data_IF_634690805947
#
_entry.id   IF_634690805947
#
_cell.length_a   1.000
_cell.length_b   1.000
_cell.length_c   1.000
_cell.angle_alpha   90.00
_cell.angle_beta   90.00
_cell.angle_gamma   90.00
#
_symmetry.space_group_name_H-M   'P 1'
#
loop_
_entity.id
_entity.type
_entity.pdbx_description
1 polymer ?
#
# COMPACT_ATOMS: atom_id res chain seq x y z
N UNK A 1 -22.85 -54.26 78.80
CA UNK A 1 -21.63 -54.25 78.46
C UNK A 1 -21.63 -52.82 77.26
N UNK A 2 -20.27 -52.89 76.95
CA UNK A 2 -20.05 -51.25 76.14
C UNK A 2 -21.01 -51.18 74.66
N UNK A 3 -21.40 -49.63 74.51
CA UNK A 3 -21.95 -49.48 72.94
C UNK A 3 -20.53 -48.38 72.94
N UNK A 4 -20.15 -48.20 71.59
CA UNK A 4 -18.87 -47.95 71.35
C UNK A 4 -19.21 -47.00 70.30
N UNK A 5 -18.44 -45.04 70.86
CA UNK A 5 -18.77 -44.58 69.90
C UNK A 5 -17.75 -44.36 68.40
N UNK A 6 -17.77 -44.58 67.28
CA UNK A 6 -17.28 -43.68 66.43
C UNK A 6 -17.93 -42.77 65.45
N UNK A 7 -17.61 -41.82 65.54
CA UNK A 7 -17.77 -40.48 64.54
C UNK A 7 -16.93 -40.75 63.22
N UNK A 8 -17.50 -40.63 62.37
CA UNK A 8 -16.62 -40.76 60.75
C UNK A 8 -16.90 -39.54 60.30
N UNK A 9 -15.31 -39.01 60.44
CA UNK A 9 -15.04 -37.63 59.65
C UNK A 9 -14.86 -37.51 58.22
N UNK A 10 -15.33 -37.53 57.41
CA UNK A 10 -15.40 -37.00 55.93
C UNK A 10 -14.56 -36.46 55.24
N UNK A 11 -13.01 -36.47 55.08
CA UNK A 11 -12.52 -35.07 54.21
C UNK A 11 -12.60 -35.27 52.63
N UNK A 12 -13.25 -34.15 52.23
CA UNK A 12 -13.57 -34.18 51.18
C UNK A 12 -12.13 -33.18 50.20
N UNK A 13 -11.24 -33.77 49.36
CA UNK A 13 -10.67 -33.41 48.69
C UNK A 13 -11.05 -33.35 47.35
N UNK A 14 -11.36 -31.35 47.23
CA UNK A 14 -11.42 -31.73 46.00
C UNK A 14 -9.84 -31.18 45.00
N UNK A 15 -10.03 -32.24 44.11
CA UNK A 15 -9.08 -32.06 42.78
C UNK A 15 -9.60 -31.24 41.75
N UNK A 16 -9.11 -29.60 41.91
CA UNK A 16 -9.09 -28.47 40.58
C UNK A 16 -8.26 -29.55 39.50
N UNK A 17 -8.98 -29.67 38.60
CA UNK A 17 -8.56 -30.36 37.61
C UNK A 17 -7.69 -29.07 36.87
N UNK A 18 -6.52 -28.90 36.68
CA UNK A 18 -5.81 -28.21 35.66
C UNK A 18 -6.04 -28.87 34.41
N UNK A 19 -7.06 -28.11 33.48
CA UNK A 19 -6.90 -28.43 32.18
C UNK A 19 -5.55 -28.23 31.17
N UNK A 20 -4.30 -29.15 30.99
CA UNK A 20 -3.58 -28.86 30.46
C UNK A 20 -3.20 -28.41 28.84
N UNK A 21 -4.59 -28.43 28.20
CA UNK A 21 -4.76 -28.32 27.13
C UNK A 21 -4.61 -27.28 26.05
N UNK A 22 -4.64 -26.20 26.80
CA UNK A 22 -4.22 -24.75 26.56
C UNK A 22 -2.44 -24.39 26.17
N UNK A 23 -1.51 -25.00 25.90
CA UNK A 23 -0.25 -24.43 25.56
C UNK A 23 0.33 -25.12 24.20
N UNK A 24 0.12 -26.19 23.76
CA UNK A 24 1.07 -26.75 22.51
C UNK A 24 0.39 -26.09 21.23
N UNK A 25 -0.71 -25.67 21.25
CA UNK A 25 -1.02 -24.76 19.93
C UNK A 25 -0.33 -23.55 19.38
N UNK A 26 -0.48 -22.42 20.71
CA UNK A 26 0.02 -21.37 20.93
C UNK A 26 1.79 -21.16 19.77
N UNK A 27 2.21 -22.24 20.43
CA UNK A 27 3.82 -22.73 20.43
C UNK A 27 3.66 -22.89 18.94
N UNK A 28 2.76 -23.10 18.23
CA UNK A 28 3.09 -23.73 16.90
C UNK A 28 2.18 -22.84 15.97
N UNK A 29 1.38 -21.82 16.27
CA UNK A 29 1.19 -21.05 15.50
C UNK A 29 1.73 -19.98 14.64
N UNK A 30 1.61 -20.21 13.04
CA UNK A 30 3.06 -19.28 12.67
C UNK A 30 2.87 -18.22 13.07
N UNK A 31 3.92 -17.41 13.48
CA UNK A 31 4.14 -16.21 13.64
C UNK A 31 3.60 -15.39 12.95
N UNK A 32 2.52 -14.49 13.67
CA UNK A 32 1.49 -13.56 12.71
C UNK A 32 2.65 -12.43 13.28
N UNK A 33 3.08 -12.07 12.23
CA UNK A 33 4.15 -10.55 12.61
C UNK A 33 3.38 -9.49 12.04
N UNK A 34 1.59 -9.41 12.08
CA UNK A 34 1.22 -8.47 12.56
C UNK A 34 0.87 -8.15 13.71
N UNK A 35 0.46 -9.10 14.24
CA UNK A 35 0.51 -9.18 15.95
C UNK A 35 1.75 -8.68 16.67
N UNK A 36 3.17 -8.48 16.23
CA UNK A 36 4.39 -7.76 16.60
C UNK A 36 4.31 -6.47 15.98
N UNK A 37 4.11 -5.99 14.82
CA UNK A 37 4.13 -4.78 14.50
C UNK A 37 3.67 -3.80 15.56
N UNK A 38 2.38 -4.11 15.93
CA UNK A 38 1.90 -3.24 17.46
C UNK A 38 3.06 -3.14 18.23
N UNK A 39 3.95 -3.58 18.93
CA UNK A 39 4.92 -3.48 19.61
C UNK A 39 5.78 -1.99 19.34
N UNK A 40 6.06 -2.09 18.15
CA UNK A 40 7.11 -0.92 17.79
C UNK A 40 6.70 0.80 17.73
N UNK A 41 5.05 0.54 17.56
CA UNK A 41 4.47 1.98 17.02
C UNK A 41 3.61 2.52 17.93
N UNK A 42 4.51 2.52 19.46
CA UNK A 42 3.89 4.16 20.11
C UNK A 42 4.60 5.02 20.09
N UNK A 43 4.04 6.38 18.80
CA UNK A 43 3.72 7.68 19.04
C UNK A 43 3.96 8.26 20.18
N UNK A 44 4.84 9.04 20.93
CA UNK A 44 4.42 9.93 21.98
C UNK A 44 3.47 10.85 21.16
N UNK A 45 2.01 10.70 21.89
CA UNK A 45 1.26 11.82 21.94
C UNK A 45 1.85 12.97 22.62
N UNK A 46 2.34 14.15 22.01
CA UNK A 46 2.17 15.37 23.09
C UNK A 46 1.03 15.95 23.13
N UNK A 47 0.73 16.35 24.31
CA UNK A 47 -0.33 17.10 24.74
C UNK A 47 -0.23 18.58 24.99
N UNK A 48 -1.49 19.30 24.21
CA UNK A 48 -2.09 20.75 24.12
C UNK A 48 -1.56 21.39 23.53
N UNK A 49 -2.46 21.95 22.31
CA UNK A 49 -3.45 23.32 22.76
C UNK A 49 -4.62 22.95 22.00
N UNK A 50 -5.75 23.60 23.17
CA UNK A 50 -6.98 23.80 22.94
C UNK A 50 -7.05 24.93 22.28
N UNK A 51 -7.82 25.41 20.95
CA UNK A 51 -8.87 26.24 20.29
C UNK A 51 -10.36 25.78 20.07
N UNK A 52 -10.69 26.71 20.81
CA UNK A 52 -12.42 27.08 20.64
C UNK A 52 -12.75 27.12 19.41
N UNK A 53 -13.09 26.24 18.39
CA UNK A 53 -14.31 27.18 17.62
C UNK A 53 -15.30 25.96 16.46
N UNK A 54 -16.73 26.47 17.06
CA UNK A 54 -17.74 25.91 16.06
C UNK A 54 -17.89 24.62 15.31
N UNK A 55 -18.52 23.92 16.13
CA UNK A 55 -19.99 22.94 15.31
C UNK A 55 -19.94 23.42 13.93
N UNK A 56 -19.93 21.96 13.09
CA UNK A 56 -21.22 21.98 11.71
C UNK A 56 -20.13 21.17 10.87
N UNK A 57 -19.69 20.38 10.86
CA UNK A 57 -20.19 19.24 9.75
C UNK A 57 -19.39 17.91 10.91
N UNK A 58 -20.83 16.76 10.97
CA UNK A 58 -20.50 15.59 11.00
C UNK A 58 -19.49 14.96 10.23
N UNK A 59 -17.97 14.72 10.96
CA UNK A 59 -17.33 13.83 10.35
C UNK A 59 -17.97 12.13 10.23
N UNK A 60 -17.60 11.30 8.97
CA UNK A 60 -18.15 9.86 9.72
C UNK A 60 -17.51 9.41 10.60
N UNK A 61 -18.05 8.73 11.88
CA UNK A 61 -17.19 8.03 12.88
C UNK A 61 -16.08 7.08 12.36
N UNK A 62 -15.10 7.49 12.84
CA UNK A 62 -13.81 6.28 12.60
C UNK A 62 -14.56 4.92 13.32
N UNK A 63 -15.41 4.49 12.14
CA UNK A 63 -15.88 3.03 12.37
C UNK A 63 -14.67 2.43 12.56
N UNK A 64 -14.32 1.87 13.54
CA UNK A 64 -13.17 0.62 13.59
C UNK A 64 -12.82 -0.15 11.97
N UNK A 65 -11.74 -0.35 12.08
CA UNK A 65 -11.30 -0.85 10.93
C UNK A 65 -11.88 -2.69 11.12
N UNK A 66 -12.36 -2.94 10.47
CA UNK A 66 -13.26 -4.73 10.53
C UNK A 66 -11.34 -5.09 10.17
N UNK A 67 -11.20 -6.04 10.55
CA UNK A 67 -9.87 -6.75 10.21
C UNK A 67 -10.41 -7.26 8.80
N UNK A 68 -9.63 -6.14 8.01
CA UNK A 68 -10.06 -7.27 6.28
C UNK A 68 -9.82 -8.74 6.18
N UNK A 69 -10.02 -9.40 6.42
CA UNK A 69 -10.16 -11.22 6.06
C UNK A 69 -9.84 -11.03 4.75
N UNK A 70 -8.04 -11.30 4.39
CA UNK A 70 -7.54 -11.86 2.98
C UNK A 70 -8.76 -12.30 2.07
N UNK A 71 -9.76 -11.97 1.54
CA UNK A 71 -10.64 -12.37 0.72
C UNK A 71 -9.63 -12.35 -0.98
N UNK A 72 -9.82 -13.37 -1.05
CA UNK A 72 -9.65 -13.72 -2.94
C UNK A 72 -10.09 -12.83 -3.57
N UNK A 73 -10.96 -12.03 -3.34
CA UNK A 73 -11.59 -10.84 -4.02
C UNK A 73 -11.44 -9.31 -3.84
N UNK A 74 -10.33 -9.27 -2.72
CA UNK A 74 -10.09 -8.03 -2.01
C UNK A 74 -9.86 -6.77 -3.26
N UNK A 75 -9.22 -7.33 -4.46
CA UNK A 75 -8.34 -6.96 -5.43
C UNK A 75 -9.22 -6.42 -6.34
N UNK A 76 -10.57 -6.57 -6.55
CA UNK A 76 -11.57 -6.35 -7.34
C UNK A 76 -12.31 -4.68 -6.95
N UNK A 77 -11.81 -4.76 -5.47
CA UNK A 77 -12.29 -3.07 -4.97
C UNK A 77 -11.42 -2.31 -5.70
N UNK A 78 -10.36 -2.41 -6.18
CA UNK A 78 -9.48 -1.55 -6.21
C UNK A 78 -9.59 0.36 -7.10
N UNK A 79 -9.23 0.97 -6.67
CA UNK A 79 -9.67 2.24 -7.62
C UNK A 79 -8.56 1.72 -8.81
N UNK A 80 -9.55 2.62 -10.05
CA UNK A 80 -9.06 2.49 -11.06
C UNK A 80 -9.96 3.99 -11.78
N UNK A 81 -8.81 4.60 -12.61
CA UNK A 81 -9.36 5.91 -13.57
C UNK A 81 -9.55 5.21 -15.07
N UNK A 82 -10.76 5.62 -15.26
CA UNK A 82 -10.79 5.81 -17.68
C UNK A 82 -9.43 6.15 -18.01
N UNK A 83 -9.65 5.91 -19.30
CA UNK A 83 -9.37 6.99 -20.51
C UNK A 83 -9.83 8.74 -20.46
N UNK A 84 -8.87 9.23 -20.70
CA UNK A 84 -9.22 11.15 -20.49
C UNK A 84 -9.85 11.15 -19.05
N UNK A 85 -9.65 10.97 -18.51
CA UNK A 85 -9.68 11.06 -17.04
C UNK A 85 -9.84 12.78 -16.41
N UNK A 86 -8.30 12.54 -16.79
CA UNK A 86 -7.17 13.57 -16.65
C UNK A 86 -6.98 14.43 -17.45
N UNK A 87 -7.75 14.34 -19.28
CA UNK A 87 -7.45 15.14 -20.18
C UNK A 87 -6.73 14.62 -20.71
N UNK A 88 -5.90 13.67 -20.84
CA UNK A 88 -5.06 12.61 -21.99
C UNK A 88 -5.37 11.52 -21.72
N UNK A 89 -4.73 11.25 -23.60
CA UNK A 89 -4.96 10.32 -23.63
C UNK A 89 -4.21 8.85 -23.20
N UNK A 90 -4.24 7.69 -23.02
CA UNK A 90 -4.00 6.66 -21.41
C UNK A 90 -4.60 5.41 -22.18
N UNK A 91 -5.10 5.22 -23.56
CA UNK A 91 -5.01 3.93 -24.01
C UNK A 91 -6.73 3.50 -23.87
N UNK A 92 -6.77 2.23 -24.16
CA UNK A 92 -8.02 1.15 -24.24
C UNK A 92 -8.38 1.03 -22.18
N UNK A 93 -7.12 0.51 -21.59
CA UNK A 93 -7.31 -0.15 -20.67
C UNK A 93 -7.23 0.56 -19.42
N UNK A 94 -8.69 0.67 -18.40
CA UNK A 94 -8.40 1.86 -17.23
C UNK A 94 -7.04 1.48 -16.57
N UNK A 95 -6.50 2.58 -15.81
CA UNK A 95 -4.96 2.63 -14.89
C UNK A 95 -5.45 2.66 -13.91
N UNK A 96 -4.97 1.17 -13.38
CA UNK A 96 -5.09 1.51 -11.54
C UNK A 96 -4.51 2.20 -10.98
N UNK A 97 -5.22 2.37 -9.91
CA UNK A 97 -4.76 3.85 -9.31
C UNK A 97 -4.48 3.69 -7.85
N UNK A 98 -5.24 2.03 -7.34
CA UNK A 98 -5.13 1.79 -5.79
C UNK A 98 -3.55 2.03 -4.92
N UNK A 99 -3.58 2.73 -4.12
CA UNK A 99 -2.07 2.72 -3.18
C UNK A 99 -1.41 1.06 -2.87
N UNK A 100 -2.58 0.38 -2.95
CA UNK A 100 -2.54 -0.80 -2.01
C UNK A 100 -1.73 -1.69 -3.30
N UNK A 101 -1.72 -1.41 -4.44
CA UNK A 101 -0.80 -1.76 -5.55
C UNK A 101 0.46 -1.45 -5.59
N UNK A 102 0.84 -0.69 -4.44
CA UNK A 102 2.38 -0.66 -4.57
C UNK A 102 3.09 -1.41 -3.56
N UNK A 103 4.29 -1.51 -3.41
CA UNK A 103 5.16 -2.35 -2.50
C UNK A 103 4.80 -1.09 -1.15
N UNK A 104 5.08 -1.56 0.28
CA UNK A 104 4.50 -1.40 1.43
C UNK A 104 5.27 -0.27 1.74
N UNK A 105 6.79 -0.10 1.57
CA UNK A 105 7.63 0.82 2.24
C UNK A 105 7.53 1.83 0.79
N UNK A 106 7.41 1.63 0.05
CA UNK A 106 7.28 3.32 -1.45
C UNK A 106 5.29 3.78 -0.99
N UNK A 107 4.65 2.80 -0.52
CA UNK A 107 2.74 3.25 -0.73
C UNK A 107 3.52 4.16 0.67
N UNK A 108 3.77 4.29 1.31
CA UNK A 108 3.98 4.97 2.20
C UNK A 108 4.48 6.23 2.63
N UNK A 109 5.90 6.11 2.01
CA UNK A 109 6.29 7.47 0.51
C UNK A 109 5.43 8.05 0.35
N UNK A 110 4.30 7.42 -0.73
CA UNK A 110 3.66 7.88 -1.56
C UNK A 110 2.27 8.49 -0.99
N UNK A 111 2.02 8.02 0.44
CA UNK A 111 1.17 8.34 0.85
C UNK A 111 1.30 9.93 1.84
N UNK A 112 2.87 10.19 2.23
CA UNK A 112 3.32 11.18 3.10
C UNK A 112 3.77 12.20 2.07
N UNK A 113 3.83 11.82 0.62
CA UNK A 113 3.93 12.78 -0.67
C UNK A 113 2.63 13.63 -0.46
N UNK A 114 1.43 12.81 -1.06
CA UNK A 114 0.07 13.65 -0.74
C UNK A 114 -0.26 14.00 0.22
N UNK A 115 0.13 13.69 1.62
CA UNK A 115 -0.45 14.59 2.60
C UNK A 115 0.79 15.68 2.68
N UNK A 116 1.85 15.67 2.91
CA UNK A 116 2.49 16.85 2.45
C UNK A 116 2.26 17.89 1.12
N UNK A 117 2.24 17.16 0.10
CA UNK A 117 1.63 18.07 -0.68
C UNK A 117 -0.10 18.83 -0.30
N UNK A 118 -0.48 18.25 0.05
CA UNK A 118 -2.18 18.54 0.85
C UNK A 118 -1.87 19.66 1.83
N UNK A 119 -0.80 19.57 2.79
CA UNK A 119 -0.84 20.66 3.39
C UNK A 119 -0.02 21.89 2.64
N UNK A 120 0.43 21.67 1.70
CA UNK A 120 0.64 23.02 0.81
C UNK A 120 -0.39 23.94 -0.34
N UNK A 121 -1.02 23.09 0.12
CA UNK A 121 -2.46 23.42 -0.91
C UNK A 121 -2.58 22.75 -2.21
N UNK A 122 -1.61 21.52 -2.25
CA UNK A 122 -1.74 21.17 -3.35
C UNK A 122 -2.14 19.77 -3.77
N UNK A 123 -3.20 19.27 -4.08
CA UNK A 123 -4.45 18.12 -3.83
C UNK A 123 -3.57 17.22 -5.51
N UNK A 124 -2.90 16.18 -4.89
CA UNK A 124 -2.36 15.19 -6.01
C UNK A 124 -3.76 13.94 -6.27
N UNK A 125 -3.70 13.78 -7.22
CA UNK A 125 -4.65 12.58 -7.58
C UNK A 125 -3.93 11.80 -8.32
N UNK A 126 -3.49 10.07 -8.49
CA UNK A 126 -3.28 9.73 -8.66
C UNK A 126 -3.47 9.02 -10.00
N UNK A 127 -2.53 9.04 -11.39
CA UNK A 127 -3.02 8.28 -12.46
C UNK A 127 -2.75 6.82 -12.97
N UNK A 128 -1.68 6.39 -12.10
CA UNK A 128 -0.96 4.95 -12.12
C UNK A 128 -0.21 4.60 -11.57
N UNK A 129 -0.66 3.30 -10.34
CA UNK A 129 0.33 2.68 -9.56
C UNK A 129 0.58 1.94 -10.22
N UNK A 130 0.08 0.71 -10.30
CA UNK A 130 0.60 -0.66 -10.74
C UNK A 130 -0.14 -0.63 -12.38
N UNK A 131 0.81 -0.95 -13.37
CA UNK A 131 0.90 -1.31 -14.26
C UNK A 131 1.03 -2.77 -15.03
N UNK A 132 -0.02 -3.31 -15.49
CA UNK A 132 0.24 -4.85 -16.13
C UNK A 132 1.25 -4.87 -17.38
N UNK A 133 1.80 -6.01 -17.44
CA UNK A 133 1.94 -6.31 -18.88
C UNK A 133 1.58 -6.09 -20.21
N UNK A 134 0.11 -6.22 -20.17
CA UNK A 134 -0.60 -6.18 -20.82
C UNK A 134 -0.63 -4.65 -21.27
N UNK A 135 -0.83 -3.48 -19.81
CA UNK A 135 -1.24 -1.98 -20.18
C UNK A 135 0.25 -1.56 -20.76
N UNK A 136 1.69 -1.89 -20.32
CA UNK A 136 3.19 -1.84 -20.74
C UNK A 136 3.08 -1.83 -21.90
N UNK A 137 2.29 -3.28 -22.97
CA UNK A 137 2.38 -3.46 -24.41
C UNK A 137 1.49 -2.08 -24.66
N UNK A 138 0.60 -2.15 -24.40
CA UNK A 138 -0.27 -0.72 -24.98
C UNK A 138 0.30 0.27 -24.98
N UNK A 139 1.05 1.00 -24.41
CA UNK A 139 1.54 1.83 -23.92
C UNK A 139 2.58 1.84 -25.08
N UNK A 140 3.85 0.73 -25.37
CA UNK A 140 4.29 0.87 -26.12
C UNK A 140 4.12 0.83 -27.94
N UNK A 141 2.73 -0.06 -27.80
CA UNK A 141 2.10 0.22 -29.30
C UNK A 141 1.82 1.72 -29.80
N UNK A 142 1.21 2.66 -28.53
CA UNK A 142 0.88 3.95 -28.55
C UNK A 142 1.98 4.54 -28.90
N UNK A 143 3.29 4.35 -29.11
CA UNK A 143 4.34 5.05 -29.33
C UNK A 143 5.09 5.75 -28.63
N UNK A 144 6.30 5.77 -28.86
CA UNK A 144 7.74 6.52 -27.79
C UNK A 144 6.85 7.32 -26.87
N UNK A 145 6.43 8.57 -27.25
CA UNK A 145 5.69 9.39 -26.03
C UNK A 145 4.93 9.01 -24.93
N UNK A 146 4.63 7.54 -24.98
CA UNK A 146 4.40 6.64 -23.98
C UNK A 146 5.52 5.72 -23.43
N UNK A 147 6.04 5.19 -23.99
CA UNK A 147 7.09 4.57 -23.62
C UNK A 147 7.88 3.83 -24.71
N UNK A 148 9.18 3.75 -24.48
CA UNK A 148 9.77 2.88 -24.99
C UNK A 148 9.90 1.67 -24.69
N UNK A 149 10.05 1.13 -23.44
CA UNK A 149 10.19 0.11 -22.72
C UNK A 149 8.93 -0.82 -23.17
N UNK A 150 9.14 -2.05 -23.42
CA UNK A 150 8.18 -3.34 -23.22
C UNK A 150 8.01 -3.63 -21.86
N UNK A 151 6.90 -4.65 -21.86
CA UNK A 151 6.51 -5.22 -20.79
C UNK A 151 7.79 -5.51 -20.15
N UNK A 152 7.54 -6.07 -18.29
CA UNK A 152 8.60 -6.74 -17.23
C UNK A 152 9.56 -4.96 -17.32
N UNK A 153 9.61 -4.13 -18.10
CA UNK A 153 11.29 -2.94 -18.20
C UNK A 153 10.60 -1.84 -17.34
N UNK A 154 9.33 -1.64 -16.85
CA UNK A 154 8.71 -0.42 -15.99
C UNK A 154 8.56 -0.98 -14.68
N UNK A 155 9.02 0.03 -13.82
CA UNK A 155 8.82 -0.18 -11.95
C UNK A 155 7.60 0.10 -11.84
N UNK A 156 6.60 0.40 -12.95
CA UNK A 156 5.35 0.12 -12.27
C UNK A 156 4.43 -1.25 -12.17
N UNK A 157 5.41 -2.30 -13.01
CA UNK A 157 5.02 -3.52 -13.32
C UNK A 157 6.04 -4.28 -11.64
N UNK A 158 6.20 -3.52 -11.07
CA UNK A 158 6.85 -4.22 -9.75
C UNK A 158 6.24 -3.13 -8.75
N UNK A 159 5.18 -2.34 -9.01
CA UNK A 159 4.76 -1.24 -7.53
C UNK A 159 5.81 -0.58 -7.05
N UNK A 160 6.63 -0.41 -7.68
CA UNK A 160 7.96 0.53 -7.73
C UNK A 160 7.78 2.06 -8.15
N UNK A 161 7.06 2.28 -9.09
CA UNK A 161 6.47 3.47 -9.71
C UNK A 161 5.50 4.08 -9.28
N UNK A 162 4.96 5.56 -9.51
CA UNK A 162 3.74 5.89 -9.53
C UNK A 162 3.81 7.42 -9.90
N UNK A 163 2.43 7.25 -11.20
CA UNK A 163 2.23 8.38 -11.75
C UNK A 163 0.84 9.61 -10.82
N UNK A 164 1.54 10.83 -10.57
CA UNK A 164 0.52 10.95 -10.30
C UNK A 164 0.39 13.01 -11.04
N UNK A 165 -1.11 13.71 -11.16
CA UNK A 165 -1.31 14.91 -11.05
C UNK A 165 -1.65 15.79 -9.98
N UNK A 166 -1.58 16.85 -10.33
CA UNK A 166 -1.58 18.22 -9.42
C UNK A 166 -3.03 18.76 -9.53
N UNK A 167 -3.89 18.98 -8.64
CA UNK A 167 -5.14 18.68 -8.70
C UNK A 167 -5.43 20.55 -8.59
N UNK A 168 -5.84 21.75 -9.49
CA UNK A 168 -6.27 23.03 -8.96
C UNK A 168 -7.37 23.37 -9.39
N UNK A 169 -8.44 23.58 -8.38
CA UNK A 169 -9.71 24.43 -9.00
C UNK A 169 -10.89 23.13 -9.52
N UNK A 170 -10.50 21.94 -8.91
CA UNK A 170 -11.18 20.68 -9.60
C UNK A 170 -10.63 20.02 -11.04
N UNK A 171 -9.48 21.20 -11.69
CA UNK A 171 -9.18 20.57 -12.58
C UNK A 171 -7.41 20.22 -12.25
N UNK A 172 -6.69 19.11 -13.44
CA UNK A 172 -6.26 17.87 -13.51
C UNK A 172 -4.65 19.36 -14.57
N UNK A 173 -3.82 19.76 -13.71
CA UNK A 173 -2.71 20.92 -14.28
C UNK A 173 -1.37 20.36 -14.58
N UNK A 174 -1.45 19.90 -15.93
CA UNK A 174 -0.20 19.61 -16.55
C UNK A 174 0.98 20.66 -17.10
N UNK A 175 0.70 21.62 -17.03
CA UNK A 175 1.87 22.28 -17.73
C UNK A 175 2.63 23.49 -17.12
N UNK A 176 2.23 23.42 -15.53
CA UNK A 176 2.80 24.18 -14.65
C UNK A 176 4.08 23.90 -14.11
N UNK A 177 5.20 24.33 -14.39
CA UNK A 177 6.82 24.27 -13.84
C UNK A 177 6.51 24.85 -12.63
N UNK A 178 6.12 25.86 -12.42
CA UNK A 178 6.51 26.30 -10.97
C UNK A 178 5.95 24.69 -9.87
N UNK A 179 4.96 24.55 -10.39
CA UNK A 179 3.84 23.75 -9.13
C UNK A 179 4.60 22.16 -9.36
N UNK A 180 4.60 21.74 -10.47
CA UNK A 180 5.54 20.68 -10.47
C UNK A 180 6.83 20.68 -9.83
N UNK A 181 7.65 21.29 -9.77
CA UNK A 181 8.73 21.67 -8.96
C UNK A 181 8.89 21.51 -7.24
N UNK A 182 7.52 22.02 -6.81
CA UNK A 182 7.34 22.11 -5.36
C UNK A 182 6.49 20.53 -4.88
N UNK A 183 6.24 19.91 -6.03
CA UNK A 183 5.64 18.40 -6.15
C UNK A 183 6.69 17.21 -5.85
N UNK A 184 7.55 17.72 -7.13
CA UNK A 184 9.26 17.05 -6.89
C UNK A 184 9.91 17.20 -5.84
N UNK A 185 10.34 18.24 -5.36
CA UNK A 185 11.14 18.64 -3.97
C UNK A 185 10.72 18.00 -3.02
N UNK A 186 9.34 17.76 -2.85
CA UNK A 186 8.73 17.56 -1.68
C UNK A 186 8.79 16.06 -1.88
N UNK A 187 8.91 15.02 -3.05
CA UNK A 187 8.91 13.77 -3.23
C UNK A 187 10.63 13.52 -3.21
N UNK A 188 11.33 14.25 -3.90
CA UNK A 188 13.17 14.16 -3.19
C UNK A 188 13.16 13.75 -1.76
N UNK A 189 12.30 14.63 -0.91
CA UNK A 189 12.96 14.91 0.40
C UNK A 189 12.74 13.39 1.00
N UNK A 190 11.49 12.76 0.15
CA UNK A 190 10.79 11.59 1.04
C UNK A 190 11.76 10.58 0.34
N UNK A 191 13.18 10.43 -0.40
CA UNK A 191 14.08 9.61 -0.66
C UNK A 191 13.66 9.06 -2.34
N UNK A 192 12.58 9.82 -2.64
CA UNK A 192 12.18 9.26 -4.31
C UNK A 192 12.84 9.76 -5.10
N UNK A 193 12.91 9.50 -6.46
CA UNK A 193 13.19 9.82 -7.45
C UNK A 193 12.21 9.97 -8.83
N UNK A 194 12.42 11.72 -9.03
CA UNK A 194 11.39 12.00 -9.23
C UNK A 194 11.41 12.24 -11.41
N UNK A 195 10.72 11.70 -11.67
CA UNK A 195 11.01 12.19 -13.34
C UNK A 195 11.11 13.38 -13.93
N UNK A 196 10.32 14.66 -13.04
CA UNK A 196 11.17 16.25 -13.66
C UNK A 196 12.54 16.15 -13.53
N UNK A 197 13.45 15.73 -12.63
CA UNK A 197 14.47 15.51 -12.96
C UNK A 197 15.06 15.11 -14.18
N UNK A 198 14.26 14.13 -15.35
CA UNK A 198 14.76 13.75 -16.08
C UNK A 198 15.00 14.28 -16.89
N UNK A 199 16.20 14.28 -17.91
CA UNK A 199 16.95 15.12 -18.84
C UNK A 199 15.79 15.03 -20.31
N UNK A 200 15.98 13.55 -20.73
CA UNK A 200 14.82 12.81 -21.60
C UNK A 200 14.49 11.20 -21.01
N UNK A 201 12.72 10.97 -21.10
CA UNK A 201 12.09 12.26 -21.43
C UNK A 201 11.92 13.15 -20.18
N UNK A 202 11.81 13.97 -20.22
CA UNK A 202 11.08 14.71 -18.90
C UNK A 202 9.33 14.06 -18.51
N UNK A 203 9.57 14.18 -17.26
CA UNK A 203 8.50 13.15 -17.33
C UNK A 203 7.89 13.48 -15.38
N UNK A 204 7.30 15.29 -15.11
CA UNK A 204 7.15 15.27 -13.41
C UNK A 204 6.23 14.51 -12.92
N UNK A 205 5.03 14.12 -13.96
CA UNK A 205 4.07 13.18 -13.12
C UNK A 205 4.52 12.15 -12.20
N UNK A 206 6.06 11.43 -12.71
CA UNK A 206 6.65 10.21 -12.38
C UNK A 206 7.34 10.02 -11.29
N UNK A 207 6.95 9.37 -10.05
CA UNK A 207 7.70 9.17 -9.26
C UNK A 207 8.32 7.67 -8.86
N UNK A 208 9.28 7.63 -8.72
CA UNK A 208 9.90 6.01 -8.70
C UNK A 208 10.70 5.85 -6.97
N UNK A 209 11.44 4.44 -6.55
CA UNK A 209 11.91 4.17 -5.32
C UNK A 209 12.36 2.89 -6.24
N UNK A 210 13.63 3.14 -6.05
CA UNK A 210 14.96 2.42 -6.61
C UNK A 210 15.02 1.10 -5.47
N UNK A 211 15.22 1.86 -4.37
CA UNK A 211 16.50 1.03 -3.71
C UNK A 211 17.48 0.49 -4.03
N UNK A 212 18.05 1.26 -4.53
CA UNK A 212 19.69 1.52 -5.36
C UNK A 212 19.65 0.14 -6.90
N UNK A 213 18.18 -0.30 -7.12
CA UNK A 213 18.56 -1.52 -8.08
C UNK A 213 18.31 -1.04 -9.37
N UNK A 214 18.41 -1.68 -10.87
CA UNK A 214 18.01 -1.45 -12.33
C UNK A 214 17.22 -2.03 -12.39
N UNK A 215 16.49 -1.67 -13.53
CA UNK A 215 15.52 -2.33 -14.08
C UNK A 215 16.00 -3.95 -14.34
N UNK A 216 17.24 -3.93 -14.54
CA UNK A 216 18.01 -5.37 -15.07
C UNK A 216 17.82 -6.64 -13.97
N UNK A 217 17.66 -5.78 -12.28
CA UNK A 217 17.87 -6.79 -11.36
C UNK A 217 16.22 -7.23 -10.58
N UNK A 218 15.40 -6.08 -11.25
CA UNK A 218 13.80 -6.26 -11.65
C UNK A 218 13.15 -7.15 -12.29
N UNK A 219 14.02 -7.26 -13.63
CA UNK A 219 13.79 -8.62 -14.29
C UNK A 219 14.16 -9.94 -14.02
N UNK A 220 15.01 -10.01 -13.04
CA UNK A 220 15.93 -11.21 -12.61
C UNK A 220 14.68 -11.69 -11.53
N UNK A 221 13.86 -10.81 -10.88
CA UNK A 221 13.16 -10.95 -9.72
C UNK A 221 13.95 -10.45 -8.76
N UNK A 222 14.68 -9.72 -8.46
CA UNK A 222 15.32 -8.89 -7.62
C UNK A 222 14.09 -7.46 -7.08
N UNK A 223 13.84 -7.67 -5.97
CA UNK A 223 13.47 -6.32 -5.56
C UNK A 223 14.32 -5.97 -4.12
N UNK A 224 13.76 -4.33 -4.21
CA UNK A 224 14.53 -3.63 -3.18
C UNK A 224 14.46 -4.33 -1.42
N UNK A 225 15.64 -4.33 -0.93
CA UNK A 225 15.02 -4.77 0.22
C UNK A 225 15.01 -3.56 1.13
N UNK A 226 13.98 -3.74 2.30
CA UNK A 226 13.50 -2.89 3.67
C UNK A 226 14.15 -3.81 4.89
N UNK A 227 14.49 -2.90 6.04
CA UNK A 227 14.43 -3.01 7.12
C UNK A 227 12.92 -4.02 7.59
N UNK A 228 13.06 -5.50 8.40
CA UNK A 228 12.66 -5.71 8.88
C UNK A 228 12.06 -5.31 10.02
N UNK A 229 12.93 -4.74 10.85
CA UNK A 229 12.61 -3.83 12.43
C UNK A 229 11.50 -2.99 11.78
N UNK A 230 11.73 -2.40 10.47
CA UNK A 230 9.85 -1.45 10.15
C UNK A 230 9.30 -2.17 9.50
N UNK A 231 9.51 -3.07 9.07
CA UNK A 231 8.25 -3.84 7.71
C UNK A 231 8.00 -5.57 8.42
N UNK A 232 8.64 -5.56 9.48
CA UNK A 232 7.93 -7.26 10.17
C UNK A 232 7.33 -7.99 9.16
N UNK A 233 6.39 -7.48 8.60
CA UNK A 233 5.41 -8.22 7.63
C UNK A 233 5.54 -8.40 6.08
N UNK A 234 7.14 -7.90 6.09
CA UNK A 234 7.16 -7.41 4.35
C UNK A 234 6.53 -8.98 3.08
N UNK A 235 7.37 -9.90 3.62
CA UNK A 235 7.42 -10.79 2.80
C UNK A 235 5.65 -11.28 2.91
N UNK A 236 4.90 -11.51 3.44
CA UNK A 236 3.63 -11.84 3.70
C UNK A 236 2.83 -10.89 2.71
N UNK A 237 3.03 -9.69 2.94
CA UNK A 237 2.61 -8.10 2.23
C UNK A 237 3.04 -8.53 0.90
N UNK A 238 4.13 -9.00 0.15
CA UNK A 238 4.46 -9.19 -1.12
C UNK A 238 4.28 -10.27 -1.74
N UNK A 239 3.76 -11.05 -1.02
CA UNK A 239 3.32 -12.59 -1.87
C UNK A 239 1.82 -12.60 -1.90
N UNK A 240 1.07 -11.67 -0.86
CA UNK A 240 -0.50 -10.96 -1.41
C UNK A 240 -0.11 -10.31 -2.83
N UNK A 241 0.59 -8.79 -2.63
CA UNK A 241 0.56 -8.47 -3.48
C UNK A 241 0.78 -8.71 -4.95
N UNK A 242 1.49 -9.74 -5.07
CA UNK A 242 2.11 -10.86 -6.10
C UNK A 242 0.72 -11.22 -6.70
N UNK A 243 0.08 -12.03 -5.44
CA UNK A 243 -0.94 -12.38 -6.06
C UNK A 243 -1.97 -11.56 -6.71
N UNK A 244 -2.48 -10.14 -6.27
CA UNK A 244 -3.15 -9.41 -6.70
C UNK A 244 -3.09 -9.13 -7.82
N UNK A 245 -1.15 -8.87 -8.18
CA UNK A 245 -0.76 -8.33 -9.63
C UNK A 245 -1.44 -9.41 -10.21
N UNK A 246 -0.97 -10.42 -10.99
CA UNK A 246 -1.38 -11.86 -11.22
C UNK A 246 -3.47 -11.49 -11.81
N UNK A 247 -4.03 -11.34 -10.81
CA UNK A 247 -5.44 -11.17 -11.27
C UNK A 247 -5.06 -10.13 -11.91
N UNK A 248 -4.89 -9.04 -11.87
CA UNK A 248 -5.01 -8.06 -12.35
C UNK A 248 -4.63 -8.39 -14.24
N UNK A 249 -2.70 -8.81 -14.10
CA UNK A 249 -2.64 -9.24 -15.60
C UNK A 249 -3.39 -10.23 -16.45
N UNK A 250 -4.08 -11.14 -15.80
CA UNK A 250 -5.23 -11.85 -16.29
C UNK A 250 -6.31 -11.30 -16.84
N UNK A 251 -6.62 -10.34 -15.90
CA UNK A 251 -7.93 -9.24 -16.58
C UNK A 251 -7.75 -8.65 -17.66
N UNK A 252 -6.72 -7.76 -17.43
CA UNK A 252 -6.63 -6.59 -18.84
C UNK A 252 -5.93 -7.54 -20.15
N UNK A 253 -5.17 -8.66 -19.43
CA UNK A 253 -4.45 -9.69 -20.77
C UNK A 253 -5.85 -10.32 -21.46
N UNK A 254 -6.95 -10.11 -21.07
CA UNK A 254 -8.02 -11.08 -21.52
C UNK A 254 -8.69 -9.84 -22.08
N UNK A 255 -8.57 -8.53 -22.33
CA UNK A 255 -9.28 -7.25 -22.96
C UNK A 255 -8.45 -7.12 -24.10
N UNK A 256 -7.11 -7.64 -24.27
CA UNK A 256 -6.56 -7.37 -25.35
C UNK A 256 -6.56 -8.63 -26.76
N UNK A 257 -7.43 -9.38 -26.15
CA UNK A 257 -7.69 -10.67 -27.43
C UNK A 257 -9.12 -10.70 -27.79
N UNK A 258 -9.94 -9.87 -27.50
CA UNK A 258 -11.11 -9.22 -27.82
C UNK A 258 -10.97 -8.30 -28.99
#
# INVERSE_FOLDING_TARGET
MRSVLKLSLSVAFAVAGFSSQAQIGDLLAPLDCRSHAEWFHEEPVEDNVVIPYRRGFSAPSADLAEEAIDTLEAWKTWSSVQNYTFGKDRGAMAMITDLNALHPYFRDKIKKLIIDCRAKGIELAVVESYRTHAKQNEYKTMGKKYTNSGAGRSKHQYGLAIDVVPIVDSVAVWDNVALWRKVGVTGEKLGLRWGGRWRKPYDPGHFEWTGGLTSKHLTAGILPSVSENEYPCLEEDLLTLRKYWKEWEVTQSAMTRR
#
